data_IF_257771201084
#
_entry.id   IF_257771201084
#
_cell.length_a   1.000
_cell.length_b   1.000
_cell.length_c   1.000
_cell.angle_alpha   90.00
_cell.angle_beta   90.00
_cell.angle_gamma   90.00
#
_symmetry.space_group_name_H-M   'P 1'
#
loop_
_entity.id
_entity.type
_entity.pdbx_description
1 polymer ?
#
# COMPACT_ATOMS: atom_id res chain seq x y z
N UNK A 1 8.44 9.79 7.46
CA UNK A 1 7.38 9.39 6.69
C UNK A 1 7.55 8.33 6.38
N UNK A 2 8.34 7.08 5.65
CA UNK A 2 8.23 5.85 5.70
C UNK A 2 8.10 4.80 6.64
N UNK A 3 9.12 5.06 7.52
CA UNK A 3 9.01 4.89 9.27
C UNK A 3 7.11 4.90 9.53
N UNK A 4 6.54 5.35 9.34
CA UNK A 4 5.66 6.02 10.04
C UNK A 4 4.38 5.66 8.64
N UNK A 5 5.09 4.96 7.39
CA UNK A 5 3.84 4.60 6.32
C UNK A 5 4.06 3.33 7.02
N UNK A 6 5.57 2.54 7.23
CA UNK A 6 5.55 0.72 7.07
C UNK A 6 4.54 0.41 8.78
N UNK A 7 5.13 1.10 9.70
CA UNK A 7 3.90 1.15 10.89
C UNK A 7 2.78 0.73 10.65
N UNK A 8 2.28 2.26 10.05
CA UNK A 8 0.99 2.25 9.99
C UNK A 8 0.00 0.90 8.90
N UNK A 9 1.15 0.36 7.58
CA UNK A 9 0.76 -0.66 7.16
C UNK A 9 0.81 -1.95 7.92
N UNK A 10 1.55 -2.21 8.76
CA UNK A 10 1.88 -3.31 9.90
C UNK A 10 0.20 -3.56 10.30
N UNK A 11 0.01 -2.27 10.83
CA UNK A 11 -1.61 -2.32 11.58
C UNK A 11 -3.02 -2.35 11.01
N UNK A 12 -2.66 -1.84 9.36
CA UNK A 12 -3.64 -2.06 8.54
C UNK A 12 -3.87 -3.06 8.19
N UNK A 13 -2.84 -4.41 7.60
CA UNK A 13 -2.77 -5.30 7.14
C UNK A 13 -3.26 -6.88 8.30
N UNK A 14 -3.23 -6.27 9.66
CA UNK A 14 -3.78 -6.90 10.52
C UNK A 14 -5.53 -6.51 11.10
N UNK A 15 -5.67 -5.21 10.83
CA UNK A 15 -6.62 -4.70 10.86
C UNK A 15 -7.44 -5.11 9.91
N UNK A 16 -7.28 -5.76 8.64
CA UNK A 16 -8.24 -6.45 7.40
C UNK A 16 -9.05 -7.84 7.95
N UNK A 17 -8.15 -8.30 8.66
CA UNK A 17 -8.13 -9.60 9.32
C UNK A 17 -8.74 -9.92 10.43
N UNK A 18 -8.82 -8.89 11.50
CA UNK A 18 -9.91 -8.93 12.93
C UNK A 18 -11.15 -8.34 12.66
N UNK A 19 -10.88 -7.23 11.98
CA UNK A 19 -12.26 -5.87 11.65
C UNK A 19 -13.30 -6.59 10.62
N UNK A 20 -12.82 -7.05 9.16
CA UNK A 20 -13.73 -7.66 8.55
C UNK A 20 -14.43 -9.36 8.84
N UNK A 21 -14.57 -9.46 9.59
CA UNK A 21 -15.07 -11.09 10.31
C UNK A 21 -16.46 -11.69 9.89
N UNK A 22 -17.05 -10.69 9.49
CA UNK A 22 -18.79 -11.07 9.04
C UNK A 22 -18.36 -11.27 8.09
N UNK A 23 -17.37 -11.13 7.04
CA UNK A 23 -17.07 -11.46 5.68
C UNK A 23 -16.41 -12.59 5.34
N UNK A 24 -16.67 -14.20 5.20
CA UNK A 24 -16.46 -15.54 5.07
C UNK A 24 -15.34 -15.28 3.88
N UNK A 25 -13.95 -15.73 4.37
CA UNK A 25 -13.04 -15.41 3.23
C UNK A 25 -12.33 -16.63 3.38
N UNK A 26 -11.41 -17.51 2.35
CA UNK A 26 -10.78 -18.88 2.34
C UNK A 26 -9.55 -18.54 2.95
N UNK A 27 -9.27 -19.50 3.15
CA UNK A 27 -7.96 -19.11 4.55
C UNK A 27 -6.74 -18.60 3.78
N UNK A 28 -6.62 -18.52 3.03
CA UNK A 28 -4.72 -17.96 1.63
C UNK A 28 -5.34 -16.59 2.13
N UNK A 29 -6.55 -15.94 1.83
CA UNK A 29 -6.68 -14.33 2.57
C UNK A 29 -6.30 -13.90 3.52
N UNK A 30 -6.45 -14.90 5.06
CA UNK A 30 -5.67 -14.79 5.94
C UNK A 30 -4.25 -14.98 5.92
N UNK A 31 -3.67 -15.85 5.34
CA UNK A 31 -2.17 -16.32 4.82
C UNK A 31 -1.44 -14.62 4.20
N UNK A 32 -1.96 -14.41 3.32
CA UNK A 32 -1.89 -13.44 2.64
C UNK A 32 -1.80 -12.35 3.05
N UNK A 33 -2.78 -11.44 3.71
CA UNK A 33 -2.35 -10.65 5.05
C UNK A 33 -1.32 -10.67 6.37
N UNK A 34 -1.37 -11.95 6.96
CA UNK A 34 -0.54 -11.70 7.88
C UNK A 34 1.04 -11.93 7.83
N UNK A 35 1.42 -12.74 6.45
CA UNK A 35 2.36 -12.52 5.52
C UNK A 35 2.64 -11.28 5.23
N UNK A 36 1.63 -10.19 4.87
CA UNK A 36 2.31 -9.21 4.38
C UNK A 36 2.50 -8.06 5.59
N UNK A 37 1.80 -8.31 6.88
CA UNK A 37 2.26 -7.79 8.23
C UNK A 37 3.53 -7.90 9.05
N UNK A 38 3.97 -8.95 8.30
CA UNK A 38 5.37 -9.46 9.15
C UNK A 38 6.72 -8.63 7.98
N UNK A 39 6.07 -8.85 6.68
CA UNK A 39 6.49 -7.89 5.82
C UNK A 39 7.15 -6.53 6.19
N UNK A 40 6.05 -5.85 6.26
CA UNK A 40 5.90 -4.64 6.67
C UNK A 40 6.51 -4.21 8.35
N UNK A 41 6.43 -5.20 9.16
CA UNK A 41 7.14 -4.67 10.19
C UNK A 41 8.48 -5.16 10.26
N UNK A 42 9.03 -5.87 9.33
CA UNK A 42 10.38 -5.80 9.00
C UNK A 42 10.77 -4.48 8.07
N UNK A 43 10.18 -4.09 7.08
CA UNK A 43 10.10 -2.93 6.69
C UNK A 43 10.26 -1.41 7.45
N UNK A 44 9.52 -1.72 8.43
CA UNK A 44 9.47 -0.60 9.72
C UNK A 44 11.03 -0.43 10.29
N UNK A 45 11.01 -1.67 10.60
CA UNK A 45 12.48 -1.91 11.12
C UNK A 45 13.88 -1.41 10.82
N UNK A 46 13.87 -1.53 9.35
CA UNK A 46 14.91 -1.35 8.34
C UNK A 46 14.56 -0.03 8.40
N UNK A 47 13.65 0.79 7.97
CA UNK A 47 14.26 2.10 8.45
C UNK A 47 14.35 2.56 9.85
N UNK A 48 13.74 1.98 11.11
CA UNK A 48 14.47 2.37 11.91
C UNK A 48 15.92 2.13 12.44
N UNK A 49 16.40 1.27 11.88
CA UNK A 49 17.79 1.33 11.80
C UNK A 49 18.71 2.30 11.28
N UNK A 50 18.08 2.41 9.99
CA UNK A 50 18.70 3.81 9.07
C UNK A 50 18.45 5.29 9.75
N UNK A 51 17.15 5.03 10.80
CA UNK A 51 17.03 6.63 11.65
C UNK A 51 18.14 6.52 12.46
N UNK A 52 18.54 5.70 12.79
CA UNK A 52 19.14 5.51 14.16
C UNK A 52 20.67 5.51 13.81
N UNK A 53 20.98 5.05 12.53
CA UNK A 53 22.56 5.14 12.10
C UNK A 53 22.73 6.75 11.62
N UNK A 54 21.82 7.37 11.52
CA UNK A 54 21.72 9.21 11.06
C UNK A 54 21.33 9.79 12.13
N UNK A 55 21.49 9.17 13.81
CA UNK A 55 21.15 9.98 14.95
C UNK A 55 19.89 10.53 15.16
N UNK A 56 18.59 9.90 14.28
CA UNK A 56 17.97 10.26 14.77
C UNK A 56 16.76 9.02 15.16
N UNK A 57 15.30 8.92 15.13
CA UNK A 57 14.77 8.17 16.06
C UNK A 57 12.94 8.21 14.90
N UNK A 58 12.67 6.87 15.34
CA UNK A 58 11.02 7.04 14.55
C UNK A 58 10.58 7.69 15.99
N UNK A 59 8.87 8.53 15.47
CA UNK A 59 8.66 9.66 16.18
C UNK A 59 9.11 11.04 16.31
N UNK A 60 10.44 11.05 15.83
CA UNK A 60 11.29 12.68 16.41
C UNK A 60 11.15 13.29 15.20
N UNK A 61 10.24 12.66 13.77
CA UNK A 61 9.85 13.67 13.08
C UNK A 61 8.12 13.94 12.88
N UNK A 62 7.67 14.91 12.24
CA UNK A 62 6.07 14.98 12.03
C UNK A 62 5.48 13.62 11.39
N UNK A 63 4.79 13.27 11.67
CA UNK A 63 4.16 12.36 11.30
C UNK A 63 3.12 12.48 10.49
N UNK A 64 2.42 11.98 9.38
CA UNK A 64 0.69 12.64 8.56
C UNK A 64 -0.15 11.52 8.64
N UNK A 65 -0.89 11.43 8.81
CA UNK A 65 -2.46 10.63 8.76
C UNK A 65 -3.06 10.02 7.43
N UNK A 66 -2.42 10.37 6.39
CA UNK A 66 -3.38 10.10 5.00
C UNK A 66 -3.52 8.15 5.46
N UNK A 67 -2.69 7.26 5.59
CA UNK A 67 -3.55 6.14 5.56
C UNK A 67 -4.46 5.54 6.68
N UNK A 68 -3.79 6.14 7.95
CA UNK A 68 -4.61 6.06 9.01
C UNK A 68 -6.31 6.64 8.91
N UNK A 69 -6.57 8.05 7.92
CA UNK A 69 -7.90 8.24 7.62
C UNK A 69 -8.42 7.42 6.56
N UNK A 70 -7.66 6.97 5.80
CA UNK A 70 -8.18 6.43 4.81
C UNK A 70 -8.92 4.49 5.07
N UNK A 71 -8.30 4.44 6.48
CA UNK A 71 -8.75 3.25 7.20
C UNK A 71 -10.14 3.56 8.02
N UNK A 72 -9.80 4.51 8.81
CA UNK A 72 -10.90 5.09 9.49
C UNK A 72 -12.07 5.51 7.76
N UNK A 73 -12.21 5.77 6.95
CA UNK A 73 -13.21 5.86 6.04
C UNK A 73 -13.64 4.80 4.97
N UNK A 74 -13.19 3.77 5.32
CA UNK A 74 -13.32 2.68 5.01
C UNK A 74 -13.47 1.73 5.98
N UNK A 75 -13.79 1.68 7.36
CA UNK A 75 -13.53 0.88 8.56
C UNK A 75 -15.01 -0.15 8.93
N UNK A 76 -16.01 0.13 7.69
CA UNK A 76 -17.11 -0.71 7.74
C UNK A 76 -17.53 -1.51 5.99
N UNK A 77 -16.69 -1.44 5.45
CA UNK A 77 -16.53 -1.56 3.83
C UNK A 77 -15.16 -2.27 3.78
N UNK A 78 -15.24 -3.67 3.39
CA UNK A 78 -13.89 -4.44 3.08
C UNK A 78 -13.45 -3.73 1.80
N UNK A 79 -14.48 -4.08 0.65
CA UNK A 79 -13.92 -3.80 -0.81
C UNK A 79 -13.16 -2.61 -0.87
N UNK A 80 -13.99 -1.55 0.15
CA UNK A 80 -13.55 0.15 -0.16
C UNK A 80 -12.01 0.31 0.63
N UNK A 81 -11.75 -0.77 1.78
CA UNK A 81 -10.21 -1.29 2.30
C UNK A 81 -9.46 -1.20 1.31
N UNK A 82 -9.50 -2.66 0.68
CA UNK A 82 -9.37 -3.47 -0.35
C UNK A 82 -8.07 -2.31 -1.63
N UNK A 83 -9.13 -1.63 -2.43
CA UNK A 83 -9.43 -0.77 -3.09
C UNK A 83 -8.38 0.90 -2.57
N UNK A 84 -8.83 1.39 -1.70
CA UNK A 84 -8.12 2.23 -1.31
C UNK A 84 -6.33 1.68 -0.50
N UNK A 85 -6.08 0.67 0.36
CA UNK A 85 -5.29 0.86 1.24
C UNK A 85 -4.26 0.19 0.28
N UNK A 86 -4.43 -1.29 -0.40
CA UNK A 86 -3.11 -1.80 -1.19
C UNK A 86 -3.21 -1.47 -2.55
N UNK A 87 -4.64 -1.15 -2.71
CA UNK A 87 -4.79 -0.90 -4.52
C UNK A 87 -4.12 0.53 -4.94
N UNK A 88 -4.02 1.66 -3.85
CA UNK A 88 -4.15 2.66 -3.94
C UNK A 88 -2.63 3.04 -3.19
N UNK A 89 -3.21 3.12 -1.68
CA UNK A 89 -1.66 3.90 -1.47
C UNK A 89 -0.61 2.89 -1.23
N UNK A 90 -0.71 1.45 -1.40
CA UNK A 90 0.51 0.61 -1.49
C UNK A 90 1.12 0.72 -2.57
N UNK A 91 0.26 0.95 -3.50
CA UNK A 91 0.77 1.00 -5.30
C UNK A 91 1.22 2.52 -5.17
N UNK A 92 1.20 3.38 -4.50
CA UNK A 92 2.24 4.62 -4.43
C UNK A 92 3.38 4.39 -4.13
N UNK A 93 3.73 3.33 -3.49
CA UNK A 93 5.15 2.95 -2.68
C UNK A 93 5.75 2.39 -4.15
N UNK A 94 5.41 2.11 -5.07
CA UNK A 94 6.17 1.27 -6.25
C UNK A 94 6.10 2.32 -7.38
N UNK A 95 5.21 3.76 -7.14
CA UNK A 95 5.96 4.66 -8.15
C UNK A 95 6.80 5.68 -7.55
N UNK A 96 7.19 6.36 -6.08
CA UNK A 96 8.11 7.26 -5.64
C UNK A 96 9.10 6.11 -4.83
N UNK A 97 9.64 5.32 -4.89
CA UNK A 97 10.20 4.24 -4.24
C UNK A 97 11.75 4.61 -5.02
N UNK A 98 11.76 4.58 -6.40
CA UNK A 98 12.60 4.36 -7.35
C UNK A 98 13.18 5.75 -7.19
N UNK A 99 12.70 6.86 -7.17
CA UNK A 99 13.03 8.38 -6.96
C UNK A 99 13.71 8.26 -5.78
N UNK A 100 13.06 8.15 -4.46
CA UNK A 100 13.58 8.06 -3.41
C UNK A 100 15.06 7.68 -3.59
N UNK A 101 15.19 6.24 -4.40
CA UNK A 101 16.58 5.24 -3.89
C UNK A 101 17.50 6.05 -4.68
N UNK A 102 17.55 6.95 -5.84
CA UNK A 102 18.26 7.89 -6.47
C UNK A 102 18.91 8.98 -5.66
N UNK A 103 17.77 9.32 -4.90
CA UNK A 103 18.24 10.42 -3.76
C UNK A 103 19.19 9.69 -2.97
N UNK A 104 19.02 8.86 -2.16
CA UNK A 104 19.83 8.64 -1.06
C UNK A 104 20.87 7.67 -2.08
N UNK A 105 21.26 7.59 -2.93
CA UNK A 105 22.31 6.84 -3.70
C UNK A 105 23.41 8.03 -3.92
N UNK A 106 22.57 9.38 -4.41
CA UNK A 106 23.34 10.07 -5.03
C UNK A 106 24.17 11.28 -3.31
N UNK A 107 23.29 10.91 -2.68
CA UNK A 107 23.67 11.24 -0.98
C UNK A 107 24.52 9.78 -0.69
N UNK A 108 25.18 8.98 -1.11
CA UNK A 108 25.79 8.12 -0.31
C UNK A 108 25.39 7.40 1.02
N UNK A 109 23.78 7.43 1.07
CA UNK A 109 23.53 6.98 2.03
C UNK A 109 23.11 5.20 2.01
N UNK A 110 24.04 4.33 2.24
CA UNK A 110 23.86 3.00 1.20
C UNK A 110 22.96 2.22 2.01
N UNK A 111 22.93 2.35 3.62
CA UNK A 111 21.72 1.55 4.75
C UNK A 111 20.45 1.99 4.04
N UNK A 112 20.33 3.18 3.73
CA UNK A 112 18.83 3.96 3.54
C UNK A 112 18.49 2.67 1.87
N UNK A 113 19.55 3.20 1.19
CA UNK A 113 19.57 2.29 -0.20
C UNK A 113 19.05 1.04 -0.23
N UNK A 114 20.06 0.05 0.63
CA UNK A 114 19.55 -1.00 0.88
C UNK A 114 18.46 -1.63 1.39
N UNK A 115 17.88 -0.56 2.64
CA UNK A 115 16.30 -0.93 2.85
C UNK A 115 15.65 -0.55 1.75
N UNK A 116 15.45 0.62 1.32
CA UNK A 116 14.63 0.94 -0.03
C UNK A 116 14.17 -0.08 -0.96
N UNK A 117 15.48 -0.76 -1.48
CA UNK A 117 15.53 -1.68 -2.55
C UNK A 117 14.61 -2.97 -1.81
N UNK A 118 14.78 -3.13 -0.37
CA UNK A 118 14.08 -4.90 0.10
C UNK A 118 12.91 -4.20 0.15
N UNK A 119 12.09 -3.37 0.46
CA UNK A 119 10.99 -2.69 0.75
C UNK A 119 10.18 -2.80 -0.85
N UNK A 120 11.04 -2.03 -1.71
CA UNK A 120 10.50 -2.07 -3.34
C UNK A 120 10.18 -3.44 -3.95
N UNK A 121 11.08 -4.48 -3.59
CA UNK A 121 10.95 -5.92 -4.17
C UNK A 121 10.04 -6.69 -3.66
N UNK A 122 9.44 -6.39 -1.97
CA UNK A 122 8.37 -6.75 -1.38
C UNK A 122 6.87 -6.09 -1.93
N UNK A 123 6.61 -4.76 -1.56
CA UNK A 123 5.23 -4.37 -2.08
C UNK A 123 4.74 -4.77 -3.27
N UNK A 124 5.60 -5.10 -4.14
CA UNK A 124 4.64 -5.59 -5.33
C UNK A 124 3.60 -6.56 -4.72
N UNK A 125 3.55 -7.64 -4.11
CA UNK A 125 3.83 -8.69 -3.20
C UNK A 125 2.20 -7.73 -2.67
N UNK A 126 2.44 -7.24 -1.60
CA UNK A 126 0.86 -6.38 -1.26
C UNK A 126 0.00 -5.69 -1.95
N UNK A 127 0.40 -5.10 -2.91
CA UNK A 127 -0.08 -4.30 -4.22
C UNK A 127 -1.34 -5.97 -4.88
N UNK A 128 -0.71 -6.95 -4.96
CA UNK A 128 -1.05 -8.00 -5.67
C UNK A 128 -2.13 -8.66 -4.68
N UNK A 129 -1.79 -8.78 -3.64
CA UNK A 129 -2.72 -9.19 -2.68
C UNK A 129 -3.64 -8.98 -2.50
N UNK A 130 -3.82 -7.06 -2.74
CA UNK A 130 -4.97 -6.24 -2.51
C UNK A 130 -6.08 -6.28 -3.72
N UNK A 131 -5.17 -6.61 -5.22
CA UNK A 131 -5.66 -7.17 -6.45
C UNK A 131 -6.45 -7.89 -6.56
N UNK A 132 -5.87 -9.58 -6.02
CA UNK A 132 -6.35 -10.63 -6.21
C UNK A 132 -7.85 -11.24 -5.52
N UNK A 133 -7.53 -9.84 -4.16
CA UNK A 133 -8.91 -10.06 -3.08
C UNK A 133 -9.97 -9.53 -3.30
N UNK A 134 -9.78 -8.34 -3.89
CA UNK A 134 -10.65 -7.37 -4.61
C UNK A 134 -11.21 -7.77 -5.82
N UNK A 135 -10.43 -8.53 -6.81
CA UNK A 135 -11.12 -9.26 -7.58
C UNK A 135 -12.37 -10.39 -7.63
N UNK A 136 -11.73 -11.35 -6.44
CA UNK A 136 -12.33 -12.52 -5.93
C UNK A 136 -13.36 -12.03 -5.21
N UNK A 137 -13.56 -10.86 -4.41
CA UNK A 137 -14.70 -10.15 -4.14
C UNK A 137 -15.70 -9.82 -5.52
N UNK A 138 -15.24 -8.75 -6.41
CA UNK A 138 -15.70 -8.58 -7.47
C UNK A 138 -16.91 -9.62 -7.74
N UNK A 139 -15.94 -10.85 -7.80
CA UNK A 139 -16.51 -12.27 -8.59
C UNK A 139 -17.77 -12.77 -8.12
N UNK A 140 -17.46 -12.47 -6.81
CA UNK A 140 -18.36 -13.15 -5.20
C UNK A 140 -19.74 -12.34 -5.84
N UNK A 141 -19.68 -11.30 -5.83
CA UNK A 141 -21.03 -10.37 -5.93
C UNK A 141 -21.20 -9.92 -7.62
N UNK A 142 -20.15 -10.38 -8.75
CA UNK A 142 -21.01 -10.49 -9.59
C UNK A 142 -20.62 -8.27 -10.50
N UNK A 143 -20.17 -8.07 -9.62
CA UNK A 143 -19.62 -6.77 -10.05
C UNK A 143 -18.17 -6.69 -10.98
N UNK A 144 -18.10 -6.02 -11.84
CA UNK A 144 -16.89 -5.65 -12.83
C UNK A 144 -16.06 -4.93 -11.97
N UNK A 145 -14.86 -5.42 -11.54
CA UNK A 145 -13.35 -4.88 -10.89
C UNK A 145 -13.18 -3.55 -11.29
N UNK A 146 -13.38 -2.81 -12.31
CA UNK A 146 -12.58 -1.81 -12.78
C UNK A 146 -13.50 -0.50 -12.27
N UNK A 147 -15.25 -0.68 -12.82
CA UNK A 147 -15.91 -0.20 -12.66
C UNK A 147 -16.35 0.21 -10.43
N UNK A 148 -16.02 -1.00 -9.96
CA UNK A 148 -16.03 -0.92 -8.69
C UNK A 148 -14.92 -0.86 -7.90
N UNK A 149 -13.53 -0.70 -8.69
CA UNK A 149 -12.73 0.27 -8.09
C UNK A 149 -12.88 1.85 -8.31
N UNK A 150 -13.36 2.56 -9.37
CA UNK A 150 -13.46 3.70 -9.88
C UNK A 150 -14.71 4.34 -9.15
N UNK A 151 -15.40 3.44 -8.23
CA UNK A 151 -16.67 4.09 -7.54
C UNK A 151 -15.98 4.05 -5.92
N UNK A 152 -15.19 2.86 -5.14
CA UNK A 152 -15.14 2.67 -3.78
C UNK A 152 -13.56 4.08 -4.33
N UNK A 153 -12.80 4.01 -5.28
CA UNK A 153 -12.12 4.60 -4.92
C UNK A 153 -12.73 6.66 -5.00
N UNK A 154 -12.89 7.08 -5.50
CA UNK A 154 -14.09 8.32 -5.72
C UNK A 154 -14.46 8.76 -4.76
N UNK A 155 -15.03 7.68 -3.87
CA UNK A 155 -16.17 7.34 -2.89
C UNK A 155 -15.09 7.70 -1.51
N UNK A 156 -13.94 6.74 -1.13
CA UNK A 156 -12.96 7.25 -0.03
C UNK A 156 -11.89 7.53 -0.12
N UNK A 157 -11.11 7.80 -1.40
CA UNK A 157 -10.02 8.45 -1.77
C UNK A 157 -10.48 9.92 -1.92
N UNK A 158 -9.65 10.85 -1.11
CA UNK A 158 -10.61 12.49 -1.28
C UNK A 158 -9.20 12.88 -1.58
N UNK A 159 -7.82 12.34 -1.84
CA UNK A 159 -6.84 12.65 -2.95
C UNK A 159 -6.73 12.41 -4.07
N UNK A 160 -6.09 12.92 -4.94
CA UNK A 160 -5.75 12.47 -6.72
C UNK A 160 -4.69 11.55 -6.70
N UNK A 161 -4.69 10.68 -7.81
CA UNK A 161 -3.70 9.24 -8.17
C UNK A 161 -2.62 10.45 -9.28
N UNK A 162 -1.26 10.72 -8.96
CA UNK A 162 -0.79 11.48 -9.45
C UNK A 162 0.41 10.69 -10.20
N UNK A 163 0.57 10.38 -11.55
CA UNK A 163 1.65 10.78 -11.66
C UNK A 163 3.04 10.97 -11.64
N UNK A 164 4.43 10.04 -11.90
CA UNK A 164 4.29 9.14 -12.42
C UNK A 164 3.87 7.78 -11.61
N UNK A 165 3.63 6.94 -12.74
CA UNK A 165 2.85 5.76 -12.39
C UNK A 165 4.00 4.62 -12.75
N UNK A 166 4.32 3.56 -12.11
CA UNK A 166 5.19 2.80 -12.41
C UNK A 166 4.11 1.27 -13.33
N UNK A 167 4.02 1.34 -14.09
CA UNK A 167 3.10 0.66 -15.30
C UNK A 167 3.44 -0.87 -15.15
N UNK A 168 4.82 -0.93 -14.93
CA UNK A 168 5.07 -2.38 -15.06
C UNK A 168 5.12 -2.85 -13.64
N UNK A 169 5.16 -2.56 -12.82
CA UNK A 169 5.20 -2.82 -11.16
C UNK A 169 3.79 -3.20 -10.94
N UNK A 170 2.99 -1.88 -11.14
CA UNK A 170 1.40 -1.93 -11.16
C UNK A 170 1.04 -2.92 -11.68
N UNK A 171 1.55 -3.43 -13.07
CA UNK A 171 0.78 -4.78 -13.93
C UNK A 171 0.94 -6.20 -13.53
N UNK A 172 2.19 -6.00 -12.89
CA UNK A 172 2.78 -7.32 -12.28
C UNK A 172 1.71 -7.54 -11.27
N UNK A 173 1.67 -6.67 -10.34
CA UNK A 173 0.76 -6.51 -8.97
C UNK A 173 -1.06 -6.69 -9.61
N UNK A 174 -1.06 -7.09 -10.61
CA UNK A 174 -2.27 -7.24 -11.26
C UNK A 174 -3.32 -5.87 -11.00
N UNK A 175 -2.64 -4.49 -11.14
CA UNK A 175 -3.20 -3.51 -11.41
C UNK A 175 -2.96 -2.95 -12.68
N UNK A 176 -3.79 -3.36 -13.73
CA UNK A 176 -3.33 -2.75 -15.14
C UNK A 176 -3.81 -1.15 -15.28
N UNK A 177 -3.37 -0.25 -16.36
CA UNK A 177 -3.45 1.08 -16.78
C UNK A 177 -4.89 1.31 -16.46
N UNK A 178 -5.74 1.07 -16.99
CA UNK A 178 -7.30 1.15 -16.79
C UNK A 178 -7.91 1.39 -15.65
N UNK A 179 -7.01 0.65 -14.24
CA UNK A 179 -7.75 0.61 -13.20
C UNK A 179 -7.56 2.27 -12.74
N UNK A 180 -6.45 2.87 -12.67
CA UNK A 180 -5.92 4.00 -12.22
C UNK A 180 -5.74 5.78 -13.36
N UNK A 181 -5.48 5.15 -14.60
CA UNK A 181 -5.32 6.23 -15.51
C UNK A 181 -6.46 7.03 -15.35
N UNK A 182 -7.62 6.46 -15.70
CA UNK A 182 -9.05 7.39 -15.79
C UNK A 182 -9.34 8.28 -14.57
N UNK A 183 -8.82 7.88 -13.45
CA UNK A 183 -8.56 8.55 -12.16
C UNK A 183 -7.59 9.60 -11.80
N UNK A 184 -6.78 9.73 -12.95
CA UNK A 184 -5.30 10.29 -12.58
C UNK A 184 -6.10 11.73 -13.04
N UNK A 185 -5.57 13.06 -11.96
CA UNK A 185 -6.04 13.78 -12.49
C UNK A 185 -5.14 14.36 -13.78
N UNK A 186 -6.39 14.85 -14.63
CA UNK A 186 -5.45 15.64 -15.87
C UNK A 186 -5.60 16.62 -15.62
N UNK A 187 -4.54 17.63 -15.60
CA UNK A 187 -4.03 18.61 -15.51
C UNK A 187 -4.45 19.41 -16.71
#
# INVERSE_FOLDING_TARGET
>A
AVAHIELNAVDLHWDIIARFTATPMPLGFYDDWAKAAGEEAKHFNLVCDTLEAMGSSYGALPAHAGMWRAAEDTAEDLMGRLAVVPMVLEARGLDVTPDMIAIFEAAGAEQAVAALRTIYAEEVGHVAYGSKWFHFLCGRFEQDPKEAFHALVQRYFHGALRPPFNEEKRAEAGLPPDFYWPLAETR
#
